data_IF_868947560431
#
_entry.id   IF_868947560431
#
_cell.length_a   1.000
_cell.length_b   1.000
_cell.length_c   1.000
_cell.angle_alpha   90.00
_cell.angle_beta   90.00
_cell.angle_gamma   90.00
#
_symmetry.space_group_name_H-M   'P 1'
#
loop_
_entity.id
_entity.type
_entity.pdbx_description
1 polymer ?
#
# COMPACT_ATOMS: atom_id res chain seq x y z
N UNK A 1 -9.85 -13.13 8.53
CA UNK A 1 -8.59 -12.28 7.78
C UNK A 1 -9.70 -11.63 6.90
N UNK A 2 -9.36 -10.10 6.97
CA UNK A 2 -10.10 -9.35 6.42
C UNK A 2 -8.61 -8.63 4.71
N UNK A 3 -9.39 -8.82 3.74
CA UNK A 3 -8.39 -9.11 2.56
C UNK A 3 -9.21 -7.64 1.67
N UNK A 4 -7.83 -6.25 1.84
CA UNK A 4 -7.93 -5.38 1.16
C UNK A 4 -7.46 -5.54 -0.11
N UNK A 5 -7.89 -4.29 -1.02
CA UNK A 5 -7.31 -4.57 -2.66
C UNK A 5 -6.64 -2.79 -2.74
N UNK A 6 -5.33 -3.30 -3.64
CA UNK A 6 -5.12 -1.78 -4.25
C UNK A 6 -4.62 -1.73 -5.26
N UNK A 7 -4.29 -0.59 -6.54
CA UNK A 7 -4.05 -0.25 -7.73
C UNK A 7 -2.94 0.02 -8.05
N UNK A 8 -1.86 -1.38 -8.39
CA UNK A 8 -0.37 -0.15 -8.57
C UNK A 8 -0.77 0.71 -9.54
N UNK A 9 0.02 1.98 -9.26
CA UNK A 9 -0.43 3.51 -9.94
C UNK A 9 0.84 3.35 -10.47
N UNK A 10 2.00 3.75 -9.85
CA UNK A 10 3.22 3.67 -10.08
C UNK A 10 4.19 2.30 -10.82
N UNK A 11 4.84 1.97 -11.23
CA UNK A 11 5.95 1.13 -11.47
C UNK A 11 7.07 1.71 -11.88
N UNK A 12 7.95 2.22 -11.16
CA UNK A 12 9.50 2.92 -11.37
C UNK A 12 10.50 1.77 -11.45
N UNK A 13 12.11 2.09 -11.52
CA UNK A 13 13.34 1.25 -11.52
C UNK A 13 13.86 0.95 -9.76
N UNK A 14 12.92 1.58 -9.26
CA UNK A 14 13.48 1.48 -7.89
C UNK A 14 12.28 1.22 -6.64
N UNK A 15 10.85 1.58 -7.32
CA UNK A 15 9.81 2.20 -6.28
C UNK A 15 8.40 1.42 -6.91
N UNK A 16 7.89 0.96 -6.64
CA UNK A 16 6.53 1.07 -6.76
C UNK A 16 5.52 1.57 -5.65
N UNK A 17 4.27 1.86 -6.18
CA UNK A 17 3.24 2.50 -5.30
C UNK A 17 1.65 2.02 -5.84
N UNK A 18 1.50 1.79 -4.70
CA UNK A 18 -0.34 0.77 -4.95
C UNK A 18 -0.77 1.71 -3.95
N UNK A 19 -2.13 2.12 -4.97
CA UNK A 19 -3.31 2.89 -4.04
C UNK A 19 -4.12 1.91 -3.80
N UNK A 20 -4.58 2.00 -1.99
CA UNK A 20 -5.02 1.46 -1.95
C UNK A 20 -6.73 1.70 -1.62
N UNK A 21 -7.41 0.76 -2.58
CA UNK A 21 -9.07 1.72 -2.69
C UNK A 21 -10.10 0.31 -2.39
N UNK A 22 -10.77 0.40 -1.11
CA UNK A 22 -12.34 -0.35 -1.29
C UNK A 22 -13.01 -0.21 -2.52
N UNK A 23 -13.87 -1.18 -2.97
CA UNK A 23 -15.13 -0.95 -3.59
C UNK A 23 -15.76 -1.71 -2.46
N UNK A 24 -16.76 -1.53 -2.02
CA UNK A 24 -17.55 -2.83 -0.78
C UNK A 24 -18.18 -2.30 1.03
N UNK A 25 -18.00 -2.70 1.47
CA UNK A 25 -18.64 -2.14 2.96
C UNK A 25 -17.19 -1.67 3.94
N UNK A 26 -16.15 -1.70 3.49
CA UNK A 26 -14.97 -1.58 4.35
C UNK A 26 -14.12 -0.43 3.91
N UNK A 27 -14.18 0.58 4.75
CA UNK A 27 -13.88 1.78 4.62
C UNK A 27 -12.07 1.53 4.41
N UNK A 28 -11.31 1.83 3.30
CA UNK A 28 -9.91 1.26 3.37
C UNK A 28 -9.64 2.28 1.84
N UNK A 29 -8.49 3.35 2.45
CA UNK A 29 -8.03 3.87 1.57
C UNK A 29 -6.35 4.00 1.97
N UNK A 30 -5.74 4.45 0.77
CA UNK A 30 -3.99 5.35 1.07
C UNK A 30 -3.47 4.89 0.44
N UNK A 31 -1.76 4.73 0.51
CA UNK A 31 -0.54 4.66 -0.27
C UNK A 31 0.51 3.59 0.05
N UNK A 32 0.32 2.87 -0.53
CA UNK A 32 1.62 1.82 0.04
C UNK A 32 2.49 1.79 -1.36
N UNK A 33 3.85 2.41 -0.25
CA UNK A 33 4.94 2.47 -1.36
C UNK A 33 6.05 1.44 -0.88
N UNK A 34 6.54 0.51 -1.97
CA UNK A 34 7.84 -0.31 -1.51
C UNK A 34 8.90 -0.10 -2.57
N UNK A 35 9.84 0.00 -1.91
CA UNK A 35 11.28 0.34 -2.57
C UNK A 35 12.05 -1.03 -2.75
N UNK A 36 12.80 -0.59 -3.94
CA UNK A 36 13.76 -2.52 -3.89
C UNK A 36 14.45 -2.21 -4.58
N UNK A 37 15.48 -3.25 -5.13
CA UNK A 37 16.83 -3.06 -5.65
C UNK A 37 16.90 -4.53 -6.36
N UNK A 38 16.93 -4.35 -7.67
CA UNK A 38 17.46 -5.46 -8.76
C UNK A 38 15.70 -6.50 -7.85
N UNK A 39 15.98 -8.07 -7.13
CA UNK A 39 15.17 -9.02 -6.77
C UNK A 39 15.00 -8.11 -5.33
N UNK A 40 15.82 -7.41 -4.68
CA UNK A 40 15.24 -6.93 -3.13
C UNK A 40 14.56 -6.25 -2.91
N UNK A 41 13.52 -6.71 -1.83
CA UNK A 41 12.98 -6.06 -1.44
C UNK A 41 13.61 -4.92 -0.15
N UNK A 42 13.61 -3.57 0.01
CA UNK A 42 14.15 -2.76 0.71
C UNK A 42 13.73 -2.42 1.90
N UNK A 43 11.94 -1.64 1.49
CA UNK A 43 11.14 -1.13 2.58
C UNK A 43 9.87 -1.41 2.24
N UNK A 44 8.74 -1.53 3.36
CA UNK A 44 7.82 -0.82 2.45
C UNK A 44 7.45 -0.10 3.74
N UNK A 45 6.61 0.88 3.14
CA UNK A 45 5.55 2.40 3.69
C UNK A 45 4.56 2.50 3.51
N UNK A 46 3.90 2.77 4.52
CA UNK A 46 2.39 3.62 4.03
C UNK A 46 2.61 5.26 4.28
N UNK A 47 1.54 5.68 3.01
CA UNK A 47 1.13 7.10 4.05
C UNK A 47 -0.35 7.18 3.86
N UNK A 48 -0.72 8.03 4.94
CA UNK A 48 -2.16 8.19 4.95
C UNK A 48 -2.88 6.71 4.74
N UNK A 49 -2.98 5.31 5.37
CA UNK A 49 -3.48 4.53 5.27
C UNK A 49 -4.37 3.77 5.81
N UNK A 50 -6.08 4.45 6.26
CA UNK A 50 -6.72 3.49 6.54
C UNK A 50 -7.69 2.32 6.70
N UNK A 51 -7.36 1.63 7.19
CA UNK A 51 -8.05 -0.14 7.20
C UNK A 51 -9.16 0.07 8.15
N UNK A 52 -10.38 -0.10 7.71
CA UNK A 52 -11.63 -0.49 8.31
C UNK A 52 -11.64 0.52 9.03
N UNK A 53 -11.84 2.03 8.72
CA UNK A 53 -11.87 3.58 9.61
C UNK A 53 -10.58 3.98 10.70
N UNK A 54 -9.59 2.53 10.56
CA UNK A 54 -8.29 2.97 11.37
C UNK A 54 -7.09 3.04 10.91
N UNK A 55 -5.97 3.96 11.07
CA UNK A 55 -5.39 4.49 10.87
C UNK A 55 -3.95 3.64 11.27
N UNK A 56 -3.47 2.66 10.22
CA UNK A 56 -2.46 1.65 9.76
C UNK A 56 -1.48 2.27 9.45
N UNK A 57 0.09 1.98 10.11
CA UNK A 57 1.60 2.01 9.65
C UNK A 57 1.55 0.76 8.92
N UNK A 58 2.68 0.32 8.12
CA UNK A 58 3.33 -0.24 7.88
C UNK A 58 4.84 0.49 7.22
N UNK A 59 5.61 -0.93 7.92
CA UNK A 59 6.74 -0.36 8.24
C UNK A 59 7.82 -1.77 8.23
N UNK A 60 8.41 -1.95 7.31
CA UNK A 60 9.34 -3.27 6.74
C UNK A 60 10.88 -2.69 6.31
#
# INVERSE_FOLDING_TARGET
SITFSGKLTEFGPNVLRITVTNVGNADAEGVIEARYSGQSLNALTSTDLILDGQTTTLRF
#
